data_IF_588272437672
#
_entry.id   IF_588272437672
#
_cell.length_a   1.000
_cell.length_b   1.000
_cell.length_c   1.000
_cell.angle_alpha   90.00
_cell.angle_beta   90.00
_cell.angle_gamma   90.00
#
_symmetry.space_group_name_H-M   'P 1'
#
loop_
_entity.id
_entity.type
_entity.pdbx_description
1 polymer ?
#
# COMPACT_ATOMS: atom_id res chain seq x y z
N UNK A 1 28.67 -6.10 0.55
CA UNK A 1 27.51 -6.93 0.39
C UNK A 1 26.35 -5.57 0.63
N UNK A 2 25.48 -5.53 -1.04
CA UNK A 2 24.53 -4.58 -1.41
C UNK A 2 23.55 -4.63 -0.84
N UNK A 3 23.29 -4.61 0.85
CA UNK A 3 21.77 -4.53 0.62
C UNK A 3 20.65 -3.40 0.06
N UNK A 4 20.16 -3.72 -0.52
CA UNK A 4 19.20 -2.80 -1.34
C UNK A 4 17.28 -3.15 -0.92
N UNK A 5 17.02 -2.26 -0.19
CA UNK A 5 15.48 -2.03 0.36
C UNK A 5 14.80 -1.64 -1.44
N UNK A 6 13.70 -2.25 -1.54
CA UNK A 6 12.89 -2.04 -2.62
C UNK A 6 11.18 -1.81 -2.34
N UNK A 7 10.55 -0.79 -2.67
CA UNK A 7 9.58 -0.77 -2.12
C UNK A 7 8.38 0.39 -2.65
N UNK A 8 7.21 0.04 -3.00
CA UNK A 8 6.49 0.53 -3.89
C UNK A 8 5.48 1.81 -2.85
N UNK A 9 5.72 2.51 -3.68
CA UNK A 9 4.36 4.13 -3.00
C UNK A 9 3.46 4.28 -3.67
N UNK A 10 2.45 3.58 -2.81
CA UNK A 10 1.02 4.06 -3.85
C UNK A 10 -0.08 5.06 -2.74
N UNK A 11 -0.32 6.52 -3.93
CA UNK A 11 -1.50 7.14 -3.27
C UNK A 11 -2.69 7.09 -3.65
N UNK A 12 -3.29 7.21 -2.22
CA UNK A 12 -5.04 6.76 -2.13
C UNK A 12 -5.32 8.79 -1.85
N UNK A 13 -6.42 9.32 -2.59
CA UNK A 13 -6.93 10.47 -2.50
C UNK A 13 -8.61 10.19 -1.65
N UNK A 14 -8.63 10.32 -0.73
CA UNK A 14 -9.81 10.50 -0.07
C UNK A 14 -11.52 10.91 -1.38
N UNK A 15 -12.32 10.45 -1.77
CA UNK A 15 -13.48 10.41 -2.61
C UNK A 15 -14.79 11.06 -1.73
N UNK A 16 -14.63 10.13 -0.49
CA UNK A 16 -15.90 10.56 -0.02
C UNK A 16 -15.69 12.11 0.56
N UNK A 17 -16.98 12.41 0.73
CA UNK A 17 -17.35 13.81 1.04
C UNK A 17 -17.09 14.52 2.15
N UNK A 18 -16.49 14.76 2.99
CA UNK A 18 -16.18 15.54 4.49
C UNK A 18 -15.51 15.99 4.63
N UNK A 19 -14.97 15.99 5.81
CA UNK A 19 -13.47 16.70 6.36
C UNK A 19 -12.32 16.64 6.00
N UNK A 20 -11.95 15.59 5.61
CA UNK A 20 -10.75 14.84 5.08
C UNK A 20 -10.91 14.03 3.41
N UNK A 21 -12.38 15.15 2.58
CA UNK A 21 -11.98 15.10 1.58
C UNK A 21 -10.97 15.72 0.51
N UNK A 22 -10.27 15.26 -0.70
CA UNK A 22 -9.76 15.57 -1.52
C UNK A 22 -8.19 15.22 -0.62
N UNK A 23 -7.90 14.81 0.63
CA UNK A 23 -6.56 14.73 1.28
C UNK A 23 -5.95 13.16 0.51
N UNK A 24 -4.69 13.44 0.15
CA UNK A 24 -3.89 12.17 -0.46
C UNK A 24 -2.88 11.54 0.77
N UNK A 25 -3.24 10.32 0.74
CA UNK A 25 -2.49 9.52 1.96
C UNK A 25 -1.62 8.40 1.22
N UNK A 26 -0.23 8.28 1.35
CA UNK A 26 0.51 7.28 1.20
C UNK A 26 0.22 5.95 1.61
N UNK A 27 0.91 4.72 0.84
CA UNK A 27 1.15 3.48 1.22
C UNK A 27 2.27 3.35 0.87
N UNK A 28 3.24 2.41 1.93
CA UNK A 28 4.28 2.02 1.20
C UNK A 28 4.48 0.59 1.70
N UNK A 29 4.61 -0.38 1.20
CA UNK A 29 4.76 -2.11 0.94
C UNK A 29 6.48 -2.10 0.22
N UNK A 30 6.86 -3.04 0.57
CA UNK A 30 8.35 -3.71 0.45
C UNK A 30 7.96 -4.54 -0.56
N UNK A 31 8.53 -4.64 -1.68
CA UNK A 31 8.73 -5.52 -2.80
C UNK A 31 10.14 -5.80 -3.34
N UNK A 32 10.49 -7.06 -3.85
CA UNK A 32 11.41 -7.31 -4.67
C UNK A 32 12.04 -6.69 -5.91
N UNK A 33 12.92 -6.60 -6.22
CA UNK A 33 13.63 -6.30 -7.11
C UNK A 33 12.76 -6.89 -8.42
N UNK A 34 12.38 -6.04 -9.81
CA UNK A 34 11.62 -6.59 -10.65
C UNK A 34 12.63 -6.03 -11.51
N UNK A 35 12.55 -7.02 -12.86
CA UNK A 35 13.03 -6.12 -14.09
C UNK A 35 12.70 -4.90 -14.81
N UNK A 36 11.31 -5.26 -14.90
CA UNK A 36 9.87 -4.42 -15.42
C UNK A 36 9.31 -3.27 -14.63
N UNK A 37 9.49 -2.33 -15.46
CA UNK A 37 8.78 -1.28 -14.83
C UNK A 37 7.42 -1.14 -14.54
N UNK A 38 6.86 -1.51 -15.17
CA UNK A 38 4.77 -2.20 -15.07
C UNK A 38 4.83 -3.04 -13.74
N UNK A 39 5.32 -3.94 -13.55
CA UNK A 39 4.93 -5.06 -12.72
C UNK A 39 5.67 -4.79 -11.73
N UNK A 40 5.12 -5.79 -10.51
CA UNK A 40 5.51 -5.83 -9.31
C UNK A 40 5.65 -7.27 -8.92
N UNK A 41 7.56 -7.48 -8.40
CA UNK A 41 7.38 -8.91 -7.83
C UNK A 41 7.44 -8.42 -6.36
N UNK A 42 6.82 -9.58 -5.74
CA UNK A 42 6.48 -9.57 -4.82
C UNK A 42 6.94 -10.93 -3.55
N UNK A 43 7.22 -11.02 -2.35
CA UNK A 43 7.39 -11.91 -1.07
C UNK A 43 6.35 -12.62 -0.81
N UNK A 44 6.00 -13.83 -1.19
CA UNK A 44 5.23 -15.05 -0.73
C UNK A 44 4.07 -14.86 0.40
N UNK A 45 4.99 -14.11 1.50
CA UNK A 45 4.37 -14.08 2.95
C UNK A 45 4.52 -11.88 2.84
N UNK A 46 4.77 -11.34 1.95
CA UNK A 46 4.27 -10.17 1.67
C UNK A 46 2.84 -9.36 2.03
N UNK A 47 2.90 -8.40 2.69
CA UNK A 47 2.13 -7.85 2.88
C UNK A 47 1.07 -7.02 1.92
N UNK A 48 1.92 -6.28 0.78
CA UNK A 48 1.91 -6.56 -0.68
C UNK A 48 1.03 -7.45 -1.47
N UNK A 49 1.16 -8.96 -1.52
CA UNK A 49 1.09 -9.82 -2.13
C UNK A 49 -0.30 -10.48 -1.26
N UNK A 50 -0.53 -10.38 -0.02
CA UNK A 50 -1.61 -10.54 0.73
C UNK A 50 -2.83 -9.46 0.61
N UNK A 51 -2.49 -8.24 0.55
CA UNK A 51 -3.40 -7.27 0.27
C UNK A 51 -3.55 -7.18 -0.79
N UNK A 52 -3.17 -7.44 -1.99
CA UNK A 52 -3.23 -7.23 -3.18
C UNK A 52 -4.19 -8.78 -3.40
N UNK A 53 -4.43 -9.69 -3.05
CA UNK A 53 -5.17 -10.72 -3.22
C UNK A 53 -6.49 -11.08 -2.45
N UNK A 54 -6.39 -9.90 -1.11
CA UNK A 54 -7.36 -10.30 -0.36
C UNK A 54 -8.28 -8.86 -1.24
N UNK A 55 -7.54 -7.64 -1.27
CA UNK A 55 -8.65 -6.39 -2.05
C UNK A 55 -9.26 -6.87 -3.30
N UNK A 56 -8.88 -8.38 -3.79
CA UNK A 56 -9.26 -8.21 -5.73
C UNK A 56 -10.50 -9.68 -5.45
N UNK A 57 -9.82 -10.41 -4.18
CA UNK A 57 -10.33 -11.66 -4.01
C UNK A 57 -10.19 -12.80 -4.70
N UNK A 58 -8.89 -12.28 -5.54
CA UNK A 58 -8.18 -13.67 -6.54
C UNK A 58 -6.70 -14.45 -5.34
N UNK A 59 -6.71 -15.56 -6.28
CA UNK A 59 -5.24 -16.23 -6.08
C UNK A 59 -4.34 -15.72 -7.27
N UNK A 60 -3.38 -15.05 -6.92
CA UNK A 60 -2.02 -15.54 -7.62
C UNK A 60 -1.52 -16.45 -7.63
N UNK A 61 -1.15 -16.65 -8.90
CA UNK A 61 -0.52 -18.07 -9.34
C UNK A 61 1.01 -17.70 -9.35
N UNK A 62 1.45 -16.37 -9.92
CA UNK A 62 2.35 -15.81 -9.62
C UNK A 62 2.75 -14.53 -9.15
N UNK A 63 4.26 -14.53 -8.29
CA UNK A 63 4.31 -13.20 -7.74
C UNK A 63 5.33 -12.47 -8.24
N UNK A 64 6.04 -12.81 -9.43
CA UNK A 64 6.90 -12.17 -10.17
C UNK A 64 6.59 -10.94 -11.32
N UNK A 65 4.79 -10.96 -11.62
CA UNK A 65 4.87 -10.32 -12.19
C UNK A 65 3.12 -9.56 -12.77
N UNK A 66 3.05 -8.99 -10.60
CA UNK A 66 1.89 -8.77 -10.45
C UNK A 66 1.69 -7.26 -11.08
N UNK A 67 0.55 -7.01 -12.05
CA UNK A 67 0.40 -5.93 -12.40
C UNK A 67 -0.70 -5.00 -11.72
N UNK A 68 -0.53 -3.48 -11.68
CA UNK A 68 -0.71 -2.43 -10.86
C UNK A 68 -2.17 -2.13 -11.42
N UNK A 69 -2.64 -2.50 -13.24
CA UNK A 69 -3.96 -2.49 -13.48
C UNK A 69 -5.07 -2.33 -12.76
N UNK A 70 -5.36 -3.49 -12.08
CA UNK A 70 -6.70 -3.55 -11.33
C UNK A 70 -7.15 -2.49 -10.39
N UNK A 71 -6.02 -1.67 -9.63
CA UNK A 71 -6.15 -0.69 -9.06
C UNK A 71 -6.86 1.12 -9.76
N UNK A 72 -6.24 0.82 -11.19
CA UNK A 72 -6.59 1.82 -12.20
C UNK A 72 -8.09 1.69 -11.95
N UNK A 73 -8.56 3.45 -11.70
CA UNK A 73 -10.13 4.13 -12.02
C UNK A 73 -10.89 3.37 -10.51
N UNK A 74 -10.84 2.50 -9.88
CA UNK A 74 -11.19 1.46 -8.92
C UNK A 74 -11.76 2.59 -7.17
N UNK A 75 -12.82 2.73 -7.19
CA UNK A 75 -13.27 2.98 -5.68
C UNK A 75 -12.64 1.97 -4.28
N UNK A 76 -12.19 1.88 -3.67
CA UNK A 76 -11.34 1.63 -3.00
C UNK A 76 -12.17 1.17 -1.51
N UNK A 77 -12.18 0.50 -0.41
CA UNK A 77 -12.49 0.61 0.97
C UNK A 77 -10.91 0.58 1.71
N UNK A 78 -10.10 0.78 2.53
CA UNK A 78 -9.38 1.27 2.89
C UNK A 78 -8.97 1.08 4.16
N UNK A 79 -8.00 0.59 5.26
CA UNK A 79 -7.33 0.97 6.43
C UNK A 79 -6.40 1.77 6.73
N UNK A 80 -7.02 3.24 7.06
CA UNK A 80 -5.62 4.14 7.33
C UNK A 80 -5.22 4.10 8.83
N UNK A 81 -4.15 3.87 9.32
CA UNK A 81 -3.16 4.33 10.69
C UNK A 81 -2.98 5.53 10.64
N UNK A 82 -2.68 6.03 11.64
CA UNK A 82 -1.75 7.04 12.60
C UNK A 82 -0.77 6.47 12.92
N UNK A 83 0.34 7.15 12.07
CA UNK A 83 1.65 6.57 12.93
C UNK A 83 2.04 7.56 13.69
N UNK A 84 2.24 7.29 15.19
CA UNK A 84 2.65 8.45 16.65
C UNK A 84 3.86 7.68 17.01
N UNK A 85 4.40 6.58 16.49
CA UNK A 85 5.71 5.91 17.16
C UNK A 85 6.67 5.72 15.61
N UNK A 86 8.14 5.97 16.10
CA UNK A 86 8.95 5.30 15.30
C UNK A 86 9.27 3.39 15.37
N UNK A 87 10.50 3.39 14.37
CA UNK A 87 10.59 1.55 14.30
C UNK A 87 11.14 1.46 15.04
N UNK A 88 11.65 1.78 16.34
CA UNK A 88 11.61 1.80 17.67
C UNK A 88 10.90 1.78 18.68
N UNK A 89 9.42 2.08 18.56
CA UNK A 89 9.10 1.90 19.70
C UNK A 89 8.42 3.49 20.16
N UNK A 90 9.38 4.39 20.27
CA UNK A 90 9.53 5.24 20.43
C UNK A 90 8.11 6.52 20.15
N UNK A 91 7.75 7.41 20.76
CA UNK A 91 6.94 8.00 20.45
C UNK A 91 7.25 9.17 19.49
N UNK A 92 6.57 9.71 18.44
CA UNK A 92 6.41 10.72 17.86
C UNK A 92 6.11 12.09 18.21
N UNK A 93 6.68 12.96 18.27
CA UNK A 93 6.30 14.59 18.77
C UNK A 93 4.91 14.80 17.59
N UNK A 94 4.08 15.90 18.16
CA UNK A 94 2.60 15.60 17.43
C UNK A 94 2.91 15.89 16.16
N UNK A 95 3.51 17.03 15.96
CA UNK A 95 3.71 17.52 14.25
C UNK A 95 4.49 15.89 13.58
N UNK A 96 5.26 15.41 13.76
CA UNK A 96 5.29 14.25 13.09
C UNK A 96 4.54 13.17 13.09
N UNK A 97 3.89 13.28 13.45
CA UNK A 97 3.05 11.73 12.99
C UNK A 97 2.14 12.60 11.98
N UNK A 98 1.82 11.52 11.33
CA UNK A 98 1.02 11.17 10.12
C UNK A 98 0.26 10.21 9.90
N UNK A 99 -0.85 10.04 9.00
CA UNK A 99 -1.28 9.07 8.67
C UNK A 99 -0.99 8.37 7.21
N UNK A 100 -1.60 7.13 7.23
CA UNK A 100 -0.76 6.29 5.79
C UNK A 100 -2.35 5.30 5.69
N UNK A 101 -1.93 4.71 4.73
CA UNK A 101 -2.99 3.62 4.26
C UNK A 101 -1.91 2.60 4.42
N UNK A 102 -2.23 1.49 5.19
CA UNK A 102 -2.08 0.27 6.15
C UNK A 102 -1.83 -0.86 4.53
N UNK A 103 -3.60 -0.72 4.56
CA UNK A 103 -4.08 -2.50 3.49
C UNK A 103 -5.18 -1.52 2.70
N UNK A 104 -5.55 -1.96 1.40
CA UNK A 104 -6.95 -1.82 1.08
C UNK A 104 -7.70 -3.67 1.66
N UNK A 105 -8.65 -3.26 1.62
CA UNK A 105 -9.91 -3.95 2.31
C UNK A 105 -10.45 -4.30 1.19
N UNK A 106 -11.15 -3.71 0.32
CA UNK A 106 -11.79 -4.33 -1.07
C UNK A 106 -12.31 -3.03 -1.88
N UNK A 107 -12.42 -3.23 -3.10
CA UNK A 107 -13.19 -2.33 -4.02
C UNK A 107 -14.53 -2.18 -3.68
N UNK A 108 -15.19 -1.25 -3.80
CA UNK A 108 -16.56 -0.55 -3.60
C UNK A 108 -17.01 -0.42 -4.90
N UNK A 109 -18.27 -1.25 -5.40
CA UNK A 109 -18.70 -1.31 -6.41
C UNK A 109 -19.67 -0.03 -6.24
#
# INVERSE_FOLDING_TARGET
GYFRKHSILMHFRIVEMGKFHGIVLPAWFNVQPAKSKTTIKAGWKSDFLRMYQDCFNIKLERRDRISMSPFDHVLLKVEVITIQKDTKGQPLGKINQYSRVKRCLNVIE
#
